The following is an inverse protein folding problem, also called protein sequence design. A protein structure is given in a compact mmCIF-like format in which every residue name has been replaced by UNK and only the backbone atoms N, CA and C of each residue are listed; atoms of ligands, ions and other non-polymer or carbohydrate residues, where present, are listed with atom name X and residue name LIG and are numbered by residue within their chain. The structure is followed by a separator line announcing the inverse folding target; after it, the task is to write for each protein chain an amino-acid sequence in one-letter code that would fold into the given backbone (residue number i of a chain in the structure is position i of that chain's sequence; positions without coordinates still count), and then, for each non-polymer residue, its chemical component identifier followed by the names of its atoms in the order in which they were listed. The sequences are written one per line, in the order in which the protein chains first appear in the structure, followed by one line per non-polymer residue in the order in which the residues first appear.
data_IF_451006076616
#
_entry.id   IF_451006076616
#
_cell.length_a   1.000
_cell.length_b   1.000
_cell.length_c   1.000
_cell.angle_alpha   90.00
_cell.angle_beta   90.00
_cell.angle_gamma   90.00
#
_symmetry.space_group_name_H-M   'P 1'
#
loop_
_entity.id
_entity.type
_entity.pdbx_description
1 polymer ?
#
# COMPACT_ATOMS: atom_id res chain seq x y z
N UNK A 1 65.42 -4.79 18.57
CA UNK A 1 66.04 -3.81 17.81
C UNK A 1 65.85 -3.28 16.10
N UNK A 2 65.01 -2.39 16.37
CA UNK A 2 65.35 -1.10 17.31
C UNK A 2 66.09 0.04 16.22
N UNK A 3 65.73 0.96 15.45
CA UNK A 3 66.54 2.14 15.10
C UNK A 3 65.43 3.10 14.29
N UNK A 4 64.83 4.58 15.06
CA UNK A 4 64.57 5.63 14.87
C UNK A 4 65.26 6.54 14.38
N UNK A 5 65.03 7.12 12.84
CA UNK A 5 65.68 8.18 12.60
C UNK A 5 64.38 9.10 11.99
N UNK A 6 64.41 10.27 12.10
CA UNK A 6 63.50 10.92 11.16
C UNK A 6 64.04 12.07 10.05
N UNK A 7 63.66 11.97 9.44
CA UNK A 7 64.10 13.53 8.17
C UNK A 7 63.07 13.86 7.48
N UNK A 8 62.97 15.10 7.68
CA UNK A 8 61.69 15.87 7.33
C UNK A 8 61.92 16.29 6.02
N UNK A 9 61.13 16.71 4.85
CA UNK A 9 61.09 17.03 3.69
C UNK A 9 59.22 17.86 2.96
N UNK A 10 58.60 18.42 3.08
CA UNK A 10 57.77 19.19 2.50
C UNK A 10 57.36 19.42 1.39
N UNK A 11 56.31 19.29 0.73
CA UNK A 11 55.81 20.50 -0.30
C UNK A 11 53.94 19.86 -0.67
N UNK A 12 53.34 20.01 0.37
CA UNK A 12 51.75 21.27 -0.50
C UNK A 12 50.64 21.11 -0.52
N UNK A 13 50.18 21.11 0.43
CA UNK A 13 48.69 21.18 0.53
C UNK A 13 48.29 22.30 0.95
N UNK A 14 47.47 22.42 -0.22
CA UNK A 14 47.04 24.70 0.81
C UNK A 14 46.21 24.49 1.76
N UNK A 15 46.43 25.43 2.52
CA UNK A 15 45.66 25.82 3.68
C UNK A 15 44.56 26.82 3.76
N UNK A 16 43.70 26.31 3.77
CA UNK A 16 42.26 27.20 4.19
C UNK A 16 42.58 27.43 5.81
N UNK A 17 42.62 29.07 5.89
CA UNK A 17 43.07 29.50 6.95
C UNK A 17 41.90 29.86 8.04
N UNK A 18 42.53 29.44 9.01
CA UNK A 18 41.69 29.92 10.67
C UNK A 18 41.36 31.08 10.71
N UNK A 19 40.23 31.77 10.65
CA UNK A 19 39.58 32.62 10.54
C UNK A 19 37.75 32.52 11.40
N UNK A 20 38.01 32.36 12.18
CA UNK A 20 36.73 32.68 12.91
C UNK A 20 36.42 33.70 13.34
N UNK A 21 35.57 34.84 12.17
CA UNK A 21 34.53 35.62 13.01
C UNK A 21 33.34 34.64 13.12
N UNK A 22 32.56 35.21 14.95
CA UNK A 22 31.75 34.29 14.90
C UNK A 22 30.50 34.10 14.15
N UNK A 23 30.36 32.43 13.71
CA UNK A 23 28.98 32.54 13.03
C UNK A 23 28.29 32.51 14.07
N UNK A 24 27.42 33.35 14.31
CA UNK A 24 26.07 33.09 15.16
C UNK A 24 25.58 31.68 14.29
N UNK A 25 25.58 30.96 15.26
CA UNK A 25 24.60 29.37 14.62
C UNK A 25 22.96 29.82 14.82
N UNK A 26 23.02 30.53 13.51
CA UNK A 26 21.50 30.45 13.31
C UNK A 26 21.19 29.15 12.64
N UNK A 27 20.68 28.20 13.24
CA UNK A 27 20.31 26.90 12.95
C UNK A 27 19.35 27.38 12.03
N UNK A 28 18.81 27.03 10.75
CA UNK A 28 17.79 27.04 9.78
C UNK A 28 16.56 26.53 10.70
N UNK A 29 15.48 27.68 10.86
CA UNK A 29 14.61 27.58 11.88
C UNK A 29 13.79 26.24 11.38
N UNK A 30 13.53 25.19 12.90
CA UNK A 30 13.30 23.68 12.43
C UNK A 30 11.65 23.93 11.63
N UNK A 31 11.64 22.92 10.55
CA UNK A 31 10.11 22.94 10.08
C UNK A 31 8.90 23.40 10.83
N UNK A 32 7.99 24.55 10.81
CA UNK A 32 6.79 24.68 11.86
C UNK A 32 6.56 23.66 12.13
N UNK A 33 6.04 23.22 13.52
CA UNK A 33 5.64 22.24 13.87
C UNK A 33 4.09 22.24 13.91
N UNK A 34 3.55 23.37 13.74
CA UNK A 34 2.02 23.32 13.16
C UNK A 34 2.00 22.99 11.97
N UNK A 35 2.75 22.88 10.99
CA UNK A 35 2.40 22.45 9.89
C UNK A 35 2.21 21.01 9.63
N UNK A 36 3.52 20.73 10.04
CA UNK A 36 4.12 19.07 10.49
C UNK A 36 2.97 18.35 10.91
N UNK A 37 2.16 18.87 11.96
CA UNK A 37 1.14 18.12 12.75
C UNK A 37 0.06 18.21 11.80
N UNK A 38 -0.01 19.30 10.88
CA UNK A 38 -1.62 19.21 10.22
C UNK A 38 -0.75 18.27 8.79
N UNK A 39 -0.02 18.00 8.36
CA UNK A 39 -0.19 17.04 7.21
C UNK A 39 0.48 15.84 7.96
N UNK A 40 0.74 15.57 9.07
CA UNK A 40 0.36 14.32 9.73
C UNK A 40 -0.96 13.81 10.03
N UNK A 41 -1.17 15.19 10.37
CA UNK A 41 -3.17 14.73 10.75
C UNK A 41 -3.80 14.24 9.41
N UNK A 42 -3.52 15.14 8.67
CA UNK A 42 -4.54 14.81 7.08
C UNK A 42 -3.93 13.94 6.76
N UNK A 43 -2.73 13.13 6.40
CA UNK A 43 -2.20 12.25 6.50
C UNK A 43 -2.85 10.92 6.58
N UNK A 44 -2.75 10.79 8.35
CA UNK A 44 -3.31 9.86 9.40
C UNK A 44 -5.09 9.82 8.86
N UNK A 45 -5.74 10.57 8.22
CA UNK A 45 -7.25 10.50 8.44
C UNK A 45 -6.90 10.07 7.11
N UNK A 46 -6.34 9.91 5.81
CA UNK A 46 -6.80 9.52 4.37
C UNK A 46 -6.05 8.10 4.91
N UNK A 47 -5.26 7.90 5.13
CA UNK A 47 -4.80 6.58 5.51
C UNK A 47 -5.26 5.38 6.54
N UNK A 48 -6.50 6.68 7.42
CA UNK A 48 -7.59 5.76 8.42
C UNK A 48 -8.53 4.89 7.28
N UNK A 49 -9.05 5.87 6.59
CA UNK A 49 -10.61 6.09 5.47
C UNK A 49 -9.95 4.88 4.71
N UNK A 50 -8.61 4.49 4.07
CA UNK A 50 -8.44 3.54 3.00
C UNK A 50 -8.38 2.43 3.72
N UNK A 51 -7.80 2.68 4.50
CA UNK A 51 -7.48 0.94 6.02
C UNK A 51 -8.64 0.27 6.64
N UNK A 52 -9.48 1.11 6.62
CA UNK A 52 -11.06 0.41 7.13
C UNK A 52 -11.78 0.18 5.47
N UNK A 53 -11.58 0.47 4.61
CA UNK A 53 -11.95 0.20 3.48
C UNK A 53 -11.59 -0.84 3.14
N UNK A 54 -10.23 -1.24 3.07
CA UNK A 54 -9.37 -2.40 2.44
C UNK A 54 -9.83 -3.61 3.19
N UNK A 55 -10.11 -3.78 4.57
CA UNK A 55 -10.15 -4.72 5.33
C UNK A 55 -12.22 -5.11 5.65
N UNK A 56 -12.60 -3.96 5.54
CA UNK A 56 -14.00 -4.14 5.36
C UNK A 56 -14.72 -4.74 3.70
N UNK A 57 -14.25 -4.21 2.84
CA UNK A 57 -14.96 -4.39 1.33
C UNK A 57 -14.32 -6.51 1.58
N UNK A 58 -14.01 -6.81 1.89
CA UNK A 58 -13.42 -8.39 1.76
C UNK A 58 -14.68 -8.83 2.81
N UNK A 59 -14.86 -8.37 3.77
CA UNK A 59 -16.13 -8.81 4.70
C UNK A 59 -17.53 -8.52 3.79
N UNK A 60 -17.71 -7.29 3.17
CA UNK A 60 -18.68 -6.95 2.47
C UNK A 60 -19.20 -8.10 1.38
N UNK A 61 -18.07 -8.62 0.65
CA UNK A 61 -17.88 -9.22 -0.71
C UNK A 61 -18.28 -11.01 -0.43
N UNK A 62 -18.07 -11.43 0.63
CA UNK A 62 -18.15 -12.76 1.07
C UNK A 62 -19.55 -12.65 1.43
N UNK A 63 -20.39 -11.61 2.19
CA UNK A 63 -21.78 -11.38 2.85
C UNK A 63 -23.06 -11.30 1.88
N UNK A 64 -22.58 -10.13 0.41
CA UNK A 64 -23.10 -10.21 -0.51
C UNK A 64 -23.20 -11.50 -1.55
N UNK A 65 -22.14 -12.45 -1.50
CA UNK A 65 -22.65 -13.79 -1.59
C UNK A 65 -21.94 -14.98 -0.93
N UNK A 66 -22.97 -15.35 0.10
CA UNK A 66 -22.90 -16.19 0.83
C UNK A 66 -22.51 -17.70 0.28
N UNK A 67 -20.97 -18.67 0.15
CA UNK A 67 -21.11 -19.75 -0.21
C UNK A 67 -19.99 -19.42 -1.41
N UNK A 68 -19.76 -18.33 -2.11
CA UNK A 68 -18.60 -18.24 -2.84
C UNK A 68 -17.74 -17.09 -3.16
N UNK A 69 -16.37 -17.31 -2.48
CA UNK A 69 -14.80 -16.12 -2.82
C UNK A 69 -14.79 -15.41 -3.54
N UNK A 70 -15.62 -15.79 -4.51
CA UNK A 70 -15.62 -14.99 -6.45
C UNK A 70 -15.67 -13.64 -5.87
N UNK A 71 -16.14 -12.92 -5.82
CA UNK A 71 -16.77 -11.59 -5.96
C UNK A 71 -15.11 -11.01 -4.80
N UNK A 72 -14.57 -11.70 -3.88
CA UNK A 72 -14.05 -11.27 -3.49
C UNK A 72 -12.43 -11.42 -3.57
N UNK A 73 -12.01 -12.22 -4.76
CA UNK A 73 -11.46 -12.40 -5.36
C UNK A 73 -11.06 -11.68 -6.42
N UNK A 74 -12.68 -11.15 -7.83
CA UNK A 74 -12.74 -10.55 -8.32
C UNK A 74 -11.92 -8.77 -7.87
N UNK A 75 -12.90 -8.56 -7.05
CA UNK A 75 -12.41 -7.44 -6.19
C UNK A 75 -11.33 -7.05 -6.27
N UNK A 76 -10.12 -8.13 -5.41
CA UNK A 76 -8.87 -7.82 -5.34
C UNK A 76 -8.08 -8.07 -6.61
N UNK A 77 -7.99 -8.54 -7.64
CA UNK A 77 -7.58 -9.07 -8.77
C UNK A 77 -7.95 -7.47 -9.57
N UNK A 78 -9.38 -6.78 -9.70
CA UNK A 78 -9.60 -5.49 -9.98
C UNK A 78 -8.81 -4.28 -9.62
N UNK A 79 -8.64 -4.31 -8.22
CA UNK A 79 -7.64 -3.29 -7.62
C UNK A 79 -6.40 -3.45 -7.89
N UNK A 80 -5.86 -4.37 -7.73
CA UNK A 80 -4.22 -5.01 -7.88
C UNK A 80 -3.95 -5.06 -9.32
N UNK A 81 -4.52 -4.94 -10.26
CA UNK A 81 -4.57 -5.36 -11.60
C UNK A 81 -4.70 -3.98 -12.27
N UNK A 82 -5.45 -2.81 -11.60
CA UNK A 82 -5.94 -1.54 -12.25
C UNK A 82 -4.48 -0.96 -11.81
N UNK A 83 -4.05 -1.26 -10.28
CA UNK A 83 -2.70 -0.56 -9.69
C UNK A 83 -1.59 -0.54 -10.26
N UNK A 84 -1.62 -2.16 -10.89
CA UNK A 84 0.13 -2.33 -11.71
C UNK A 84 0.07 -1.93 -12.96
N UNK A 85 -1.63 -1.66 -13.82
CA UNK A 85 -1.21 -1.14 -15.34
C UNK A 85 -1.20 0.36 -15.31
N UNK A 86 -1.69 0.46 -14.43
CA UNK A 86 -2.30 2.76 -14.90
C UNK A 86 -1.19 2.99 -13.70
N UNK A 87 -0.74 2.47 -12.61
CA UNK A 87 0.31 3.09 -11.81
C UNK A 87 1.10 4.15 -12.11
N UNK A 88 1.85 3.57 -13.30
CA UNK A 88 2.88 4.19 -14.44
C UNK A 88 2.34 5.64 -15.20
N UNK A 89 1.15 5.47 -15.21
CA UNK A 89 -0.26 7.07 -15.90
C UNK A 89 0.13 7.95 -14.42
N UNK A 90 -0.40 6.76 -13.22
CA UNK A 90 -0.78 8.19 -12.12
C UNK A 90 0.48 8.92 -11.97
N UNK A 91 1.69 7.82 -12.17
CA UNK A 91 3.10 8.76 -11.75
C UNK A 91 2.84 9.91 -12.78
N UNK A 92 2.98 9.74 -14.03
CA UNK A 92 3.17 10.49 -15.06
C UNK A 92 2.31 12.05 -14.61
N UNK A 93 1.13 11.44 -14.33
CA UNK A 93 0.31 12.54 -14.10
C UNK A 93 0.11 13.44 -12.86
N UNK A 94 0.62 12.89 -12.14
CA UNK A 94 1.32 13.99 -10.68
C UNK A 94 2.73 14.33 -10.88
N UNK A 95 3.52 14.29 -11.86
CA UNK A 95 4.66 14.42 -12.96
C UNK A 95 4.43 15.82 -13.34
N UNK A 96 3.24 15.73 -13.72
CA UNK A 96 2.89 17.04 -15.02
C UNK A 96 1.86 18.05 -14.02
N UNK A 97 0.91 17.72 -13.37
CA UNK A 97 0.56 18.73 -13.05
C UNK A 97 0.97 19.23 -11.91
N UNK A 98 0.60 20.61 -11.09
CA UNK A 98 0.43 21.26 -10.51
C UNK A 98 0.15 20.65 -8.72
N UNK A 99 1.17 20.43 -7.69
CA UNK A 99 0.14 20.08 -6.36
C UNK A 99 -0.76 20.13 -5.75
N UNK A 100 -0.81 21.45 -6.30
CA UNK A 100 -2.33 21.44 -6.15
C UNK A 100 -3.64 20.46 -6.73
N UNK A 101 -3.77 20.71 -7.62
CA UNK A 101 -4.10 19.85 -9.19
C UNK A 101 -4.11 18.47 -8.33
N UNK A 102 -3.21 18.09 -8.34
CA UNK A 102 -2.57 16.30 -7.61
C UNK A 102 -3.55 16.26 -6.16
N UNK A 103 -3.53 17.22 -5.73
CA UNK A 103 -4.66 17.48 -4.35
C UNK A 103 -5.66 16.83 -4.84
N UNK A 104 -6.35 18.08 -5.40
CA UNK A 104 -7.47 18.10 -5.78
C UNK A 104 -8.07 16.79 -6.34
N UNK A 105 -7.20 16.40 -7.26
CA UNK A 105 -7.57 15.10 -8.11
C UNK A 105 -7.84 14.02 -7.32
N UNK A 106 -6.73 13.81 -6.33
CA UNK A 106 -6.56 13.06 -5.79
C UNK A 106 -7.82 12.83 -4.75
N UNK A 107 -8.29 13.89 -3.95
CA UNK A 107 -9.18 14.24 -3.14
C UNK A 107 -10.35 13.67 -3.64
N UNK A 108 -10.89 14.14 -4.41
CA UNK A 108 -11.81 14.22 -5.31
C UNK A 108 -12.67 12.53 -5.99
N UNK A 109 -11.38 12.15 -6.60
CA UNK A 109 -11.57 10.89 -7.41
C UNK A 109 -12.15 9.57 -6.08
N UNK A 110 -11.01 10.40 -4.71
CA UNK A 110 -10.66 9.17 -3.89
C UNK A 110 -12.18 8.92 -3.04
N UNK A 111 -12.97 9.80 -2.67
CA UNK A 111 -13.82 10.07 -2.00
C UNK A 111 -15.01 9.90 -2.51
N UNK A 112 -15.01 10.22 -4.00
CA UNK A 112 -16.61 9.90 -4.83
C UNK A 112 -16.39 8.41 -5.36
N UNK A 113 -15.27 8.28 -5.41
CA UNK A 113 -15.00 6.91 -5.65
C UNK A 113 -15.77 5.76 -4.39
N UNK A 114 -15.16 6.24 -3.04
CA UNK A 114 -15.34 5.43 -1.86
C UNK A 114 -17.24 6.03 -1.62
N UNK A 115 -18.05 6.85 -2.12
CA UNK A 115 -19.32 7.17 -2.01
C UNK A 115 -20.25 5.97 -2.78
N UNK A 116 -19.59 6.02 -3.54
CA UNK A 116 -20.46 5.33 -4.68
C UNK A 116 -19.83 3.74 -4.21
N UNK A 117 -19.02 3.14 -4.09
CA UNK A 117 -18.52 2.12 -3.87
C UNK A 117 -19.46 1.37 -2.26
N UNK A 118 -19.71 2.84 -1.25
CA UNK A 118 -20.26 2.49 -0.16
C UNK A 118 -21.79 2.20 -0.55
N UNK A 119 -22.43 3.22 -1.28
CA UNK A 119 -23.80 3.07 -1.34
C UNK A 119 -23.91 1.70 -2.39
N UNK A 120 -23.21 1.27 -3.22
CA UNK A 120 -23.43 0.34 -3.91
C UNK A 120 -23.28 -1.00 -3.54
N UNK A 121 -22.57 -1.04 -2.58
CA UNK A 121 -22.25 -2.44 -0.99
C UNK A 121 -23.54 -1.86 -0.47
N UNK A 122 -23.56 -0.78 0.31
CA UNK A 122 -25.00 -0.52 0.81
C UNK A 122 -26.54 -1.28 0.24
N UNK A 123 -26.90 -0.74 -0.82
CA UNK A 123 -27.60 -1.36 -1.70
C UNK A 123 -27.62 -3.07 -1.83
N UNK A 124 -26.64 -3.67 -2.69
CA UNK A 124 -26.41 -4.66 -2.14
C UNK A 124 -26.80 -5.54 -0.95
N UNK A 125 -26.16 -4.93 0.27
CA UNK A 125 -26.39 -6.11 1.30
C UNK A 125 -27.79 -5.72 1.91
N UNK A 126 -28.86 -4.53 1.47
CA UNK A 126 -30.24 -4.16 1.89
C UNK A 126 -30.95 -5.29 1.10
N UNK A 127 -31.19 -5.34 0.06
CA UNK A 127 -31.40 -5.12 -0.79
C UNK A 127 -31.08 -6.62 -1.89
N UNK A 128 -31.05 -7.82 -0.54
CA UNK A 128 -30.68 -9.39 -0.83
C UNK A 128 -31.58 -10.17 -2.36
N UNK A 129 -33.12 -9.61 -2.08
CA UNK A 129 -33.11 -10.23 -3.65
C UNK A 129 -33.42 -9.48 -4.76
N UNK A 130 -32.60 -8.86 -4.82
CA UNK A 130 -32.02 -8.50 -6.06
C UNK A 130 -31.54 -9.75 -7.06
N UNK A 131 -30.96 -10.62 -6.40
CA UNK A 131 -29.81 -11.66 -6.38
C UNK A 131 -31.26 -12.62 -7.51
N UNK A 132 -32.40 -12.35 -7.06
CA UNK A 132 -33.40 -13.27 -7.63
C UNK A 132 -34.52 -12.27 -8.32
N UNK A 133 -34.77 -10.95 -8.12
CA UNK A 133 -35.54 -10.55 -8.76
C UNK A 133 -35.13 -9.57 -10.28
N UNK A 134 -33.54 -9.25 -10.21
CA UNK A 134 -32.78 -8.67 -11.31
C UNK A 134 -31.61 -8.47 -11.19
N UNK A 135 -31.13 -9.67 -11.90
CA UNK A 135 -29.77 -10.03 -11.60
C UNK A 135 -28.91 -9.53 -12.54
N UNK A 136 -29.28 -8.46 -13.26
CA UNK A 136 -29.08 -7.71 -14.15
C UNK A 136 -28.18 -5.99 -13.21
N UNK A 137 -29.54 -5.64 -12.66
CA UNK A 137 -29.28 -4.60 -12.16
C UNK A 137 -28.03 -4.92 -10.81
N UNK A 138 -28.11 -6.60 -10.17
CA UNK A 138 -27.11 -6.55 -9.33
C UNK A 138 -26.08 -7.11 -9.64
N UNK A 139 -25.85 -7.47 -10.92
CA UNK A 139 -24.14 -7.32 -11.44
C UNK A 139 -23.84 -6.57 -11.81
N UNK A 140 -24.49 -5.46 -12.18
CA UNK A 140 -24.24 -3.52 -12.25
C UNK A 140 -23.88 -3.07 -11.30
N UNK A 141 -24.18 -3.06 -9.46
CA UNK A 141 -23.88 -2.45 -8.86
C UNK A 141 -22.79 -3.46 -8.27
N UNK A 142 -22.47 -4.07 -9.23
CA UNK A 142 -21.19 -5.48 -8.52
C UNK A 142 -20.18 -4.90 -9.15
N UNK A 143 -20.19 -4.64 -10.57
CA UNK A 143 -19.55 -3.68 -11.35
C UNK A 143 -18.89 -2.51 -10.92
N UNK A 144 -19.78 -1.57 -10.59
CA UNK A 144 -19.57 -0.08 -10.31
C UNK A 144 -18.91 -0.46 -8.72
N UNK A 145 -18.92 -1.00 -7.91
CA UNK A 145 -18.30 -1.07 -6.62
C UNK A 145 -17.19 -1.76 -7.06
N UNK A 146 -16.56 -2.81 -8.07
CA UNK A 146 -15.39 -3.22 -8.35
C UNK A 146 -14.87 -1.89 -9.06
N UNK A 147 -15.12 -0.82 -9.75
CA UNK A 147 -14.44 -0.03 -10.87
C UNK A 147 -14.74 1.12 -9.98
N UNK A 148 -15.08 1.27 -8.99
CA UNK A 148 -14.96 2.38 -7.95
C UNK A 148 -13.86 1.75 -6.75
N UNK A 149 -13.67 0.70 -6.62
CA UNK A 149 -12.62 -0.14 -5.61
C UNK A 149 -11.44 0.50 -6.47
N UNK A 150 -10.93 0.07 -7.88
CA UNK A 150 -10.02 0.44 -8.94
C UNK A 150 -9.31 1.96 -8.79
N UNK A 151 -10.82 2.85 -8.88
CA UNK A 151 -10.07 4.12 -9.17
C UNK A 151 -10.12 4.61 -7.57
N UNK A 152 -10.59 4.28 -6.50
CA UNK A 152 -9.92 5.04 -5.17
C UNK A 152 -8.37 4.27 -4.79
N UNK A 153 -8.64 2.71 -5.32
CA UNK A 153 -6.85 2.48 -5.29
C UNK A 153 -5.97 3.50 -5.87
N UNK A 154 -5.82 3.72 -7.22
CA UNK A 154 -5.16 4.16 -8.12
C UNK A 154 -5.26 5.81 -7.29
N UNK A 155 -6.59 6.32 -6.93
CA UNK A 155 -6.71 7.58 -6.48
C UNK A 155 -5.44 7.83 -5.04
N UNK A 156 -5.51 6.50 -3.72
CA UNK A 156 -4.64 6.70 -3.26
C UNK A 156 -3.19 6.37 -3.56
N UNK A 157 -2.80 5.70 -4.54
CA UNK A 157 -1.33 5.97 -5.13
C UNK A 157 -0.95 7.16 -5.09
N UNK A 158 -1.30 7.96 -6.32
CA UNK A 158 -1.45 9.53 -6.39
C UNK A 158 -1.28 10.20 -5.22
N UNK A 159 -1.70 10.24 -4.03
CA UNK A 159 -1.68 10.76 -2.77
C UNK A 159 -0.67 9.82 -1.87
N UNK A 160 -0.10 8.82 -1.97
CA UNK A 160 0.84 8.24 -1.58
C UNK A 160 2.46 9.18 -1.95
N UNK A 161 2.22 9.44 -3.50
CA UNK A 161 3.55 9.84 -4.04
C UNK A 161 3.82 11.22 -3.82
N UNK A 162 2.10 11.74 -3.54
CA UNK A 162 2.48 13.47 -3.80
C UNK A 162 2.89 13.61 -2.10
N UNK A 163 2.49 12.92 -0.99
CA UNK A 163 2.69 13.15 -0.17
C UNK A 163 4.21 12.99 0.69
N UNK A 164 4.34 11.45 0.12
CA UNK A 164 5.47 10.64 0.52
C UNK A 164 6.80 10.84 0.04
N UNK A 165 6.26 11.09 -1.66
CA UNK A 165 7.65 11.00 -2.40
C UNK A 165 7.87 12.44 -2.70
N UNK A 166 7.12 13.59 -3.01
CA UNK A 166 7.27 14.72 -3.34
C UNK A 166 7.22 15.79 -1.96
N UNK A 167 6.12 15.91 -1.44
CA UNK A 167 5.97 16.68 -0.29
C UNK A 167 7.14 16.91 0.95
N UNK A 168 7.35 15.37 1.64
CA UNK A 168 8.50 15.25 2.68
C UNK A 168 9.48 15.59 2.54
N UNK A 169 10.12 14.96 0.92
CA UNK A 169 11.31 15.76 0.18
C UNK A 169 11.56 16.67 0.34
N UNK A 170 10.34 17.50 -0.46
CA UNK A 170 10.39 19.34 -0.94
C UNK A 170 10.42 19.98 0.65
N UNK A 171 9.49 19.58 1.81
CA UNK A 171 9.81 19.99 3.11
C UNK A 171 10.86 19.94 3.97
N UNK A 172 11.97 19.07 3.26
CA UNK A 172 13.58 18.72 3.87
C UNK A 172 14.36 19.43 3.37
N UNK A 173 14.11 19.12 2.15
CA UNK A 173 15.16 19.59 1.02
C UNK A 173 16.39 21.17 1.75
N UNK A 174 15.88 22.02 2.31
CA UNK A 174 16.34 23.25 3.14
C UNK A 174 16.88 22.89 4.37
N UNK A 175 16.78 21.63 5.13
CA UNK A 175 17.08 21.05 6.26
C UNK A 175 17.88 20.09 6.36
N UNK A 176 18.71 19.80 7.50
CA UNK A 176 19.93 18.53 7.44
C UNK A 176 18.98 17.46 6.70
N UNK A 177 19.70 16.23 6.82
CA UNK A 177 18.78 14.89 6.14
C UNK A 177 18.37 14.33 7.62
N UNK A 178 18.91 14.41 8.72
CA UNK A 178 18.45 14.10 9.94
C UNK A 178 16.96 14.16 9.90
N UNK A 179 16.12 15.48 9.55
CA UNK A 179 14.57 16.05 9.32
C UNK A 179 14.07 15.21 8.39
N UNK A 180 14.55 14.68 6.92
CA UNK A 180 14.17 14.03 6.40
C UNK A 180 13.67 12.75 7.07
N UNK A 181 14.51 11.93 7.36
CA UNK A 181 14.53 10.95 8.43
C UNK A 181 13.57 10.68 9.79
N UNK A 182 13.46 12.07 10.29
CA UNK A 182 12.37 12.19 11.17
C UNK A 182 11.15 12.42 10.73
N UNK A 183 10.80 12.73 9.32
CA UNK A 183 9.00 12.98 9.40
C UNK A 183 9.23 11.79 8.55
N UNK A 184 10.50 11.07 7.86
CA UNK A 184 9.74 9.62 7.40
C UNK A 184 9.78 8.80 8.28
N UNK A 185 9.95 8.47 9.16
CA UNK A 185 9.77 7.66 10.30
C UNK A 185 8.38 8.11 11.49
N UNK A 186 8.15 9.30 11.61
CA UNK A 186 6.57 9.88 11.71
C UNK A 186 5.65 9.29 11.06
N UNK A 187 5.75 9.76 9.74
CA UNK A 187 5.02 9.11 8.33
C UNK A 187 4.15 7.78 8.75
N UNK A 188 5.66 6.92 8.30
CA UNK A 188 5.89 5.45 8.47
C UNK A 188 4.95 5.01 9.86
N UNK A 189 5.28 5.58 11.01
CA UNK A 189 4.38 5.00 12.08
C UNK A 189 3.04 5.58 12.10
N UNK A 190 2.96 6.80 11.46
CA UNK A 190 0.97 6.54 11.42
C UNK A 190 0.42 5.43 10.49
N UNK A 191 1.24 5.49 9.40
CA UNK A 191 0.77 4.60 8.31
C UNK A 191 0.90 2.71 9.04
N UNK A 192 1.87 2.46 9.76
CA UNK A 192 1.83 1.16 10.42
C UNK A 192 0.22 1.35 11.67
N UNK A 193 0.22 2.62 12.22
CA UNK A 193 -1.11 2.51 13.38
C UNK A 193 -2.26 2.40 12.58
N UNK A 194 -2.49 3.39 11.40
CA UNK A 194 -3.63 3.02 10.84
C UNK A 194 -3.65 1.51 9.85
N UNK A 195 -2.94 0.53 9.59
CA UNK A 195 -3.17 -0.49 9.35
C UNK A 195 -3.50 -1.46 10.26
N UNK A 196 -3.10 -1.30 11.56
CA UNK A 196 -3.63 -1.67 12.56
C UNK A 196 -4.69 -1.78 13.03
N UNK A 197 -4.93 -0.32 13.64
CA UNK A 197 -6.19 0.19 14.67
C UNK A 197 -7.15 0.32 13.41
N UNK A 198 -7.31 0.56 12.30
CA UNK A 198 -8.01 1.13 11.63
C UNK A 198 -8.77 -0.16 10.99
N UNK A 199 -8.53 -1.02 10.86
CA UNK A 199 -9.42 -2.60 10.90
C UNK A 199 -9.98 -3.35 12.28
N UNK A 200 -9.34 -2.99 13.03
CA UNK A 200 -10.02 -3.34 14.28
C UNK A 200 -11.05 -2.31 14.46
N UNK A 201 -11.18 -1.07 14.44
CA UNK A 201 -12.37 -0.56 14.47
C UNK A 201 -13.35 -0.88 13.51
N UNK A 202 -13.32 -1.18 12.21
CA UNK A 202 -13.94 -1.52 11.29
C UNK A 202 -14.98 -2.78 11.57
N UNK A 203 -13.99 -3.57 11.86
CA UNK A 203 -14.37 -5.43 12.56
C UNK A 203 -15.34 -5.10 13.89
N UNK A 204 -15.45 -4.49 14.71
CA UNK A 204 -16.18 -3.49 15.30
C UNK A 204 -17.53 -3.13 15.25
N UNK A 205 -17.48 -2.39 13.97
CA UNK A 205 -18.62 -1.68 14.13
C UNK A 205 -19.21 -2.90 13.09
N UNK A 206 -18.78 -3.86 11.76
CA UNK A 206 -19.26 -4.73 11.45
C UNK A 206 -20.01 -5.74 12.57
N UNK A 207 -19.44 -5.86 13.26
CA UNK A 207 -19.58 -7.20 14.06
C UNK A 207 -21.13 -6.99 15.31
N UNK A 208 -20.59 -5.26 15.86
CA UNK A 208 -21.56 -4.40 16.76
C UNK A 208 -23.07 -4.29 16.07
N UNK A 209 -22.56 -3.57 14.86
CA UNK A 209 -23.75 -2.69 14.81
C UNK A 209 -24.86 -3.27 13.16
N UNK A 210 -23.59 -3.42 12.10
CA UNK A 210 -24.24 -4.23 11.23
C UNK A 210 -23.22 -4.33 9.77
N UNK A 211 -23.12 -4.81 8.83
CA UNK A 211 -22.20 -4.82 7.80
C UNK A 211 -23.12 -3.74 6.83
N UNK A 212 -24.39 -3.79 7.32
CA UNK A 212 -24.98 -2.00 6.03
C UNK A 212 -24.61 -0.77 6.51
N UNK A 213 -25.13 -0.91 7.77
CA UNK A 213 -24.29 0.38 8.62
C UNK A 213 -22.99 0.71 9.13
N UNK A 214 -22.44 -0.25 8.98
CA UNK A 214 -20.58 0.31 8.47
C UNK A 214 -19.86 0.09 6.74
N UNK A 215 -21.00 -0.39 6.23
CA UNK A 215 -20.77 0.56 4.55
C UNK A 215 -21.18 1.93 4.83
N UNK A 216 -22.40 2.10 4.87
CA UNK A 216 -22.85 3.52 5.03
C UNK A 216 -22.28 4.51 5.91
N UNK A 217 -21.74 4.23 7.00
CA UNK A 217 -21.03 4.68 7.91
C UNK A 217 -19.54 4.98 7.37
N UNK A 218 -19.13 4.23 6.89
CA UNK A 218 -17.58 4.28 6.03
C UNK A 218 -18.12 5.30 4.69
N UNK A 219 -19.19 5.35 3.77
CA UNK A 219 -19.25 6.12 2.90
C UNK A 219 -19.33 7.71 3.70
N UNK A 220 -20.16 8.11 5.02
CA UNK A 220 -20.56 9.05 5.55
C UNK A 220 -18.63 9.83 6.36
N UNK A 221 -18.23 8.88 6.66
CA UNK A 221 -16.76 8.96 7.06
C UNK A 221 -16.09 10.02 6.30
N UNK A 222 -16.23 9.11 4.94
CA UNK A 222 -14.79 9.62 3.42
C UNK A 222 -15.66 10.52 3.25
N UNK A 223 -17.44 11.47 3.14
CA UNK A 223 -17.42 12.64 3.08
C UNK A 223 -17.34 13.58 3.89
N UNK A 224 -17.43 13.01 5.65
CA UNK A 224 -16.80 14.22 6.16
C UNK A 224 -15.41 14.39 6.23
N UNK A 225 -14.80 13.30 6.08
CA UNK A 225 -13.43 13.43 6.01
C UNK A 225 -12.85 14.54 5.11
N UNK A 226 -13.36 13.88 3.91
CA UNK A 226 -12.36 14.73 2.90
C UNK A 226 -12.25 16.15 2.88
N UNK A 227 -13.49 17.05 3.20
CA UNK A 227 -13.58 18.70 3.47
C UNK A 227 -11.98 18.73 4.61
N UNK A 228 -12.16 18.18 5.34
CA UNK A 228 -10.88 18.09 6.61
C UNK A 228 -9.85 18.18 5.75
N UNK A 229 -9.54 16.63 5.36
CA UNK A 229 -8.68 16.57 4.45
C UNK A 229 -7.92 17.50 3.62
N UNK A 230 -8.45 18.12 2.91
CA UNK A 230 -8.46 19.23 1.98
C UNK A 230 -7.77 20.35 2.72
N UNK A 231 -8.47 21.05 3.57
CA UNK A 231 -8.53 21.91 4.45
C UNK A 231 -7.06 22.06 5.12
N UNK A 232 -6.43 20.72 5.21
CA UNK A 232 -5.30 20.68 6.04
C UNK A 232 -4.09 20.35 5.27
N UNK A 233 -4.29 20.02 3.99
CA UNK A 233 -3.11 19.91 3.11
C UNK A 233 -3.01 21.05 2.14
N UNK A 234 -3.98 21.97 1.80
CA UNK A 234 -3.85 23.47 1.11
C UNK A 234 -3.28 24.29 2.80
N UNK A 235 -3.66 24.03 3.89
CA UNK A 235 -2.96 24.76 4.89
C UNK A 235 -1.62 24.59 4.55
N UNK A 236 -1.12 23.59 4.77
CA UNK A 236 0.25 22.95 4.63
C UNK A 236 1.11 23.45 3.08
N UNK A 237 0.40 23.38 2.34
CA UNK A 237 0.90 23.88 0.64
C UNK A 237 1.22 25.60 1.02
N UNK A 238 0.04 26.01 1.71
CA UNK A 238 -0.02 27.38 1.54
C UNK A 238 1.26 28.08 2.77
N UNK A 239 1.58 27.45 3.44
CA UNK A 239 2.47 27.66 5.08
C UNK A 239 3.89 27.31 4.19
N UNK A 240 3.88 26.08 3.62
CA UNK A 240 5.56 26.04 3.37
C UNK A 240 5.97 26.29 1.38
N UNK A 241 6.53 27.45 1.49
CA UNK A 241 6.65 28.85 0.43
C UNK A 241 7.61 27.49 -0.53
N UNK A 242 8.42 26.53 -0.10
CA UNK A 242 9.39 25.98 -1.00
C UNK A 242 7.91 25.13 -1.73
N UNK A 243 7.23 24.57 -1.39
CA UNK A 243 6.39 23.57 -2.00
C UNK A 243 5.90 24.45 -3.22
N UNK A 244 5.40 25.53 -3.05
CA UNK A 244 4.49 26.13 -4.19
C UNK A 244 6.37 26.75 -5.57
N UNK A 245 7.15 26.60 -4.86
CA UNK A 245 8.22 27.38 -5.94
C UNK A 245 8.58 25.92 -6.78
N UNK A 246 8.46 24.83 -5.93
CA UNK A 246 8.86 23.48 -6.02
C UNK A 246 8.07 23.24 -7.54
N UNK A 247 6.59 23.52 -7.32
CA UNK A 247 5.67 23.32 -7.94
C UNK A 247 5.67 24.27 -9.49
N UNK A 248 5.85 25.34 -9.08
CA UNK A 248 6.21 26.51 -10.11
C UNK A 248 7.20 25.79 -11.02
N UNK A 249 8.45 25.38 -10.73
CA UNK A 249 9.79 24.31 -11.53
C UNK A 249 9.67 23.82 -12.44
N UNK A 250 8.78 22.73 -12.00
CA UNK A 250 8.50 22.06 -12.55
C UNK A 250 7.60 22.08 -13.46
N UNK A 251 6.50 22.95 -13.70
CA UNK A 251 5.97 23.54 -14.56
C UNK A 251 6.39 24.36 -15.56
N UNK A 252 7.51 25.43 -15.34
CA UNK A 252 8.55 25.86 -15.84
C UNK A 252 8.83 25.03 -17.10
N UNK A 253 9.50 23.86 -16.17
CA UNK A 253 10.50 22.69 -17.11
C UNK A 253 9.76 22.38 -18.47
N UNK A 254 8.51 21.86 -17.50
CA UNK A 254 7.74 21.27 -18.62
C UNK A 254 7.14 22.20 -20.03
N UNK A 255 6.87 23.41 -19.91
CA UNK A 255 6.13 24.16 -20.63
C UNK A 255 7.89 24.62 -21.64
N UNK A 256 8.95 24.80 -20.65
CA UNK A 256 10.39 24.99 -21.62
C UNK A 256 10.56 23.46 -22.92
N UNK A 257 10.40 22.49 -22.29
CA UNK A 257 10.51 21.54 -22.94
C UNK A 257 9.76 21.27 -23.69
N UNK A 258 8.38 21.69 -24.02
CA UNK A 258 6.73 21.36 -24.75
C UNK A 258 7.63 22.82 -26.11
N UNK A 259 7.94 24.23 -25.54
CA UNK A 259 8.07 25.01 -26.60
C UNK A 259 9.43 24.47 -27.33
N UNK A 260 10.54 24.00 -26.76
CA UNK A 260 11.95 22.95 -28.17
C UNK A 260 11.05 22.42 -28.57
N UNK A 261 10.39 21.07 -28.47
CA UNK A 261 9.94 20.39 -29.13
C UNK A 261 8.32 21.04 -30.30
N UNK A 262 7.75 21.80 -30.33
CA UNK A 262 7.27 22.92 -31.00
C UNK A 262 7.51 23.53 -31.69
N UNK A 263 9.15 23.92 -31.67
CA UNK A 263 10.20 24.17 -32.47
C UNK A 263 10.67 23.72 -33.58
N UNK A 264 11.27 22.19 -33.05
CA UNK A 264 11.37 20.96 -34.03
C UNK A 264 10.28 20.59 -34.83
N UNK A 265 8.88 20.66 -34.60
CA UNK A 265 8.01 20.12 -35.77
C UNK A 265 7.24 21.77 -36.87
N UNK A 266 8.07 22.78 -36.88
CA UNK A 266 7.85 23.74 -37.63
C UNK A 266 7.70 23.34 -39.29
N UNK A 267 6.78 22.61 -39.62
CA UNK A 267 6.22 22.41 -40.98
C UNK A 267 4.96 21.58 -40.97
N UNK A 268 4.41 22.66 -41.48
CA UNK A 268 2.55 22.54 -41.96
C UNK A 268 1.39 22.56 -41.04
N UNK A 269 0.34 23.20 -41.56
CA UNK A 269 -0.61 23.61 -40.95
C UNK A 269 -1.73 22.94 -41.34
N UNK A 270 -2.93 21.91 -41.06
CA UNK A 270 -4.29 21.72 -40.92
C UNK A 270 -4.93 21.78 -39.85
N UNK A 271 -4.82 22.71 -38.66
CA UNK A 271 -5.52 23.30 -37.46
C UNK A 271 -7.18 23.29 -37.62
N UNK A 272 -7.61 22.07 -37.26
CA UNK A 272 -8.87 22.65 -36.03
C UNK A 272 -9.65 21.38 -36.14
N UNK A 273 -9.20 20.08 -36.33
CA UNK A 273 -9.12 18.50 -36.03
C UNK A 273 -8.51 17.89 -35.25
N UNK A 274 -7.13 18.67 -35.22
CA UNK A 274 -6.34 18.03 -34.36
C UNK A 274 -6.35 18.05 -33.11
N UNK A 275 -6.42 19.25 -32.44
CA UNK A 275 -6.20 18.98 -30.69
C UNK A 275 -7.18 18.48 -30.25
N UNK A 276 -8.48 18.08 -30.66
CA UNK A 276 -9.06 16.61 -30.08
C UNK A 276 -8.59 15.17 -30.34
N UNK A 277 -7.78 15.27 -31.08
CA UNK A 277 -6.69 13.70 -31.62
C UNK A 277 -5.42 14.14 -30.82
N UNK A 278 -4.77 15.02 -30.73
CA UNK A 278 -3.52 15.30 -29.87
C UNK A 278 -3.58 14.56 -28.62
N UNK A 279 -4.42 15.15 -27.89
CA UNK A 279 -4.99 14.80 -26.34
C UNK A 279 -4.73 13.31 -26.35
N UNK A 280 -5.70 12.51 -27.13
CA UNK A 280 -5.72 11.41 -27.49
C UNK A 280 -4.59 10.38 -27.95
N UNK A 281 -3.95 10.92 -28.67
CA UNK A 281 -2.26 10.56 -29.81
C UNK A 281 -1.70 10.52 -28.20
N UNK A 282 -1.63 11.87 -27.41
CA UNK A 282 -1.09 11.89 -26.32
C UNK A 282 -0.68 10.72 -25.19
N UNK A 283 -2.04 10.69 -24.99
CA UNK A 283 -2.60 10.02 -24.25
C UNK A 283 -2.26 8.18 -24.51
N UNK A 284 -2.83 7.81 -25.66
CA UNK A 284 -2.44 6.07 -26.25
C UNK A 284 -0.89 6.13 -26.57
N UNK A 285 0.09 8.07 -26.20
CA UNK A 285 1.57 7.22 -26.19
C UNK A 285 1.70 6.95 -24.91
N UNK A 286 1.42 7.68 -23.93
CA UNK A 286 1.09 7.41 -21.91
C UNK A 286 1.17 6.05 -21.85
N UNK A 287 -0.39 5.66 -22.77
CA UNK A 287 -0.85 4.46 -22.35
C UNK A 287 0.05 3.27 -23.62
N UNK A 288 0.53 3.70 -23.86
CA UNK A 288 1.81 2.62 -24.94
C UNK A 288 2.47 1.90 -23.57
N UNK A 289 2.03 0.55 -23.68
CA UNK A 289 2.74 -0.79 -23.11
C UNK A 289 4.38 -0.81 -23.25
N UNK A 290 4.93 -0.12 -24.19
CA UNK A 290 6.06 -0.26 -24.69
C UNK A 290 7.30 0.30 -24.20
N UNK A 291 6.97 1.17 -23.17
CA UNK A 291 8.05 1.40 -22.56
C UNK A 291 7.89 0.37 -20.68
N UNK A 292 7.01 0.19 -20.75
CA UNK A 292 6.85 -0.80 -19.43
C UNK A 292 7.72 -2.10 -19.56
N UNK A 293 7.65 -2.44 -21.25
CA UNK A 293 8.69 -3.85 -21.55
C UNK A 293 10.01 -3.39 -21.63
N UNK A 294 10.38 -2.52 -21.75
CA UNK A 294 11.96 -2.53 -21.82
C UNK A 294 12.00 -1.97 -20.33
N UNK A 295 11.80 -1.73 -19.37
CA UNK A 295 11.78 -1.22 -18.29
C UNK A 295 11.71 -2.85 -17.30
N UNK A 296 10.96 -3.89 -18.58
CA UNK A 296 11.06 -5.47 -17.36
C UNK A 296 12.07 -5.89 -18.00
N UNK A 297 12.50 -5.45 -19.17
CA UNK A 297 13.89 -6.17 -19.84
C UNK A 297 15.24 -5.94 -18.73
N UNK A 298 15.26 -4.69 -18.82
CA UNK A 298 16.48 -4.14 -17.65
C UNK A 298 16.23 -4.30 -16.24
N UNK A 299 15.28 -4.44 -15.58
CA UNK A 299 15.22 -5.36 -14.52
C UNK A 299 15.52 -6.29 -14.72
N UNK A 300 15.11 -7.71 -15.29
CA UNK A 300 15.63 -8.74 -15.85
C UNK A 300 16.99 -9.17 -16.03
N UNK A 301 17.41 -7.95 -16.32
CA UNK A 301 19.17 -8.00 -16.15
C UNK A 301 20.28 -7.41 -15.13
N UNK A 302 19.11 -7.12 -13.88
CA UNK A 302 19.84 -6.78 -12.38
C UNK A 302 20.29 -7.83 -11.93
N UNK A 303 21.09 -8.00 -10.93
CA UNK A 303 21.38 -9.01 -10.48
C UNK A 303 20.77 -9.05 -9.57
N UNK A 304 19.62 -8.39 -8.80
CA UNK A 304 19.05 -8.38 -7.88
C UNK A 304 17.77 -8.92 -7.95
N UNK A 305 17.62 -9.26 -9.97
CA UNK A 305 16.12 -10.29 -9.96
C UNK A 305 15.59 -11.31 -9.44
N UNK A 306 16.42 -12.02 -9.42
CA UNK A 306 16.61 -13.57 -8.65
C UNK A 306 16.02 -13.18 -7.20
N UNK A 307 16.22 -12.72 -6.55
CA UNK A 307 16.26 -12.19 -5.30
C UNK A 307 14.76 -11.77 -5.29
N UNK A 308 14.48 -11.20 -6.19
CA UNK A 308 13.03 -10.33 -6.39
C UNK A 308 12.22 -10.79 -6.71
N UNK A 309 12.35 -11.91 -7.57
CA UNK A 309 11.38 -13.11 -7.90
C UNK A 309 11.20 -13.90 -7.22
N UNK A 310 11.66 -14.23 -6.08
CA UNK A 310 12.00 -15.34 -4.71
C UNK A 310 10.96 -14.14 -4.19
N UNK A 311 10.78 -13.41 -3.83
CA UNK A 311 10.04 -12.13 -2.97
C UNK A 311 8.96 -12.07 -3.48
N UNK A 312 8.38 -12.31 -4.78
CA UNK A 312 7.37 -11.89 -5.49
C UNK A 312 6.38 -13.54 -5.09
N UNK A 313 7.34 -14.58 -4.72
CA UNK A 313 6.80 -15.35 -4.24
C UNK A 313 5.96 -15.68 -2.86
N UNK A 314 6.52 -15.19 -2.37
CA UNK A 314 6.49 -14.97 -1.11
C UNK A 314 5.16 -13.94 -1.05
N UNK A 315 4.76 -13.33 -2.01
CA UNK A 315 2.84 -12.59 -1.70
C UNK A 315 2.22 -13.73 -2.47
N UNK A 316 2.48 -15.11 -2.81
CA UNK A 316 1.45 -15.93 -3.17
C UNK A 316 1.02 -16.56 -1.77
N UNK A 317 1.27 -16.36 -0.82
CA UNK A 317 1.17 -16.41 0.39
C UNK A 317 -0.87 -16.04 0.40
N UNK A 318 -1.65 -17.58 0.87
CA UNK A 318 -3.10 -17.11 0.58
C UNK A 318 -3.21 -16.84 2.73
N UNK A 319 -2.09 -17.04 3.25
CA UNK A 319 -2.10 -17.31 4.87
C UNK A 319 -2.24 -16.25 5.34
N UNK A 320 -1.74 -15.04 4.91
CA UNK A 320 -1.51 -13.52 5.08
C UNK A 320 -3.02 -13.16 5.35
N UNK A 321 -3.01 -11.70 6.76
CA UNK A 321 -4.73 -11.31 6.85
C UNK A 321 -5.11 -10.51 5.43
N UNK A 322 -5.35 -10.71 4.51
CA UNK A 322 -5.52 -9.77 3.60
C UNK A 322 -6.95 -10.22 3.31
N UNK A 323 -7.99 -9.59 2.25
CA UNK A 323 -8.91 -9.57 1.74
C UNK A 323 -9.64 -10.95 1.77
N UNK A 324 -8.42 -12.38 0.66
CA UNK A 324 -9.16 -13.04 0.56
C UNK A 324 -9.61 -14.00 1.95
N UNK A 325 -8.35 -14.16 2.91
CA UNK A 325 -8.33 -14.66 4.24
C UNK A 325 -9.55 -13.84 5.23
N UNK A 326 -9.28 -12.77 5.26
CA UNK A 326 -10.42 -12.29 5.88
C UNK A 326 -11.94 -12.73 5.58
N UNK A 327 -12.46 -12.57 4.41
CA UNK A 327 -13.21 -13.25 3.93
C UNK A 327 -13.47 -14.77 3.94
N UNK A 328 -12.57 -15.58 4.29
CA UNK A 328 -12.61 -17.07 4.47
C UNK A 328 -13.11 -17.20 6.09
N UNK A 329 -12.11 -16.45 6.78
CA UNK A 329 -12.85 -16.88 8.27
C UNK A 329 -13.77 -15.96 8.28
N UNK A 330 -14.53 -15.01 7.85
CA UNK A 330 -15.96 -14.68 8.22
C UNK A 330 -16.80 -15.71 7.06
N UNK A 331 -16.64 -16.37 6.33
CA UNK A 331 -17.46 -17.74 5.83
C UNK A 331 -16.93 -18.83 6.37
N UNK A 332 -16.42 -19.34 7.88
CA UNK A 332 -16.05 -19.98 8.24
C UNK A 332 -16.84 -19.48 10.00
N UNK A 333 -17.57 -18.23 9.57
CA UNK A 333 -18.29 -18.03 10.81
C UNK A 333 -17.45 -17.46 11.93
N UNK A 334 -16.23 -16.70 11.74
CA UNK A 334 -15.50 -16.34 12.79
C UNK A 334 -16.03 -14.77 12.84
N UNK A 335 -16.31 -14.32 14.23
CA UNK A 335 -16.90 -12.52 14.27
C UNK A 335 -15.75 -11.95 13.14
N UNK A 336 -15.99 -10.47 12.76
CA UNK A 336 -14.98 -9.58 12.06
C UNK A 336 -14.14 -9.00 12.90
N UNK A 337 -14.71 -8.94 14.54
CA UNK A 337 -14.11 -8.17 15.36
C UNK A 337 -12.67 -9.28 15.94
N UNK A 338 -13.02 -10.21 15.75
CA UNK A 338 -11.83 -11.50 16.33
C UNK A 338 -11.26 -11.48 14.98
N UNK A 339 -11.46 -11.68 14.29
CA UNK A 339 -10.47 -11.29 12.55
C UNK A 339 -9.69 -10.16 12.33
N UNK A 340 -9.94 -8.91 12.69
CA UNK A 340 -9.51 -7.74 12.71
C UNK A 340 -8.72 -7.74 13.86
N UNK A 341 -8.85 -8.17 15.21
CA UNK A 341 -8.00 -8.61 16.00
C UNK A 341 -6.75 -9.30 15.96
N UNK A 342 -6.69 -9.93 15.14
CA UNK A 342 -6.05 -11.09 15.06
C UNK A 342 -5.12 -10.32 13.59
N UNK A 343 -5.49 -9.95 12.22
CA UNK A 343 -5.14 -9.09 11.97
C UNK A 343 -3.76 -8.01 12.36
N UNK A 344 -4.44 -7.21 13.71
CA UNK A 344 -4.13 -6.44 14.27
C UNK A 344 -2.43 -7.22 15.42
N UNK A 345 -2.89 -8.52 15.86
CA UNK A 345 -1.55 -8.80 16.15
C UNK A 345 -0.83 -9.00 15.48
N UNK A 346 -1.37 -10.09 14.15
CA UNK A 346 -0.17 -10.19 13.00
C UNK A 346 0.97 -8.84 12.50
N UNK A 347 0.25 -7.66 12.40
CA UNK A 347 0.95 -6.80 11.74
C UNK A 347 1.85 -6.28 13.17
N UNK A 348 1.65 -6.08 14.56
CA UNK A 348 2.96 -6.01 15.94
C UNK A 348 3.32 -7.24 15.45
N UNK A 349 3.46 -8.40 15.26
CA UNK A 349 4.66 -9.41 14.81
C UNK A 349 5.09 -8.68 13.91
N UNK A 350 4.86 -8.09 12.80
CA UNK A 350 5.65 -7.65 11.61
C UNK A 350 6.08 -6.72 11.80
N UNK A 351 5.81 -5.70 13.09
CA UNK A 351 6.83 -4.85 13.50
C UNK A 351 7.86 -5.24 14.44
N UNK A 352 7.74 -6.16 14.94
CA UNK A 352 8.60 -6.69 15.62
C UNK A 352 9.82 -7.61 14.77
N UNK A 353 9.15 -7.58 13.33
CA UNK A 353 10.59 -7.91 12.63
C UNK A 353 11.17 -7.30 12.22
N UNK A 354 10.64 -6.15 11.94
CA UNK A 354 11.66 -4.60 11.86
C UNK A 354 12.45 -4.16 12.91
N UNK A 355 12.18 -4.57 14.10
CA UNK A 355 13.05 -4.26 15.16
C UNK A 355 13.98 -5.28 15.07
N UNK A 356 13.91 -6.71 15.02
CA UNK A 356 14.88 -8.15 15.15
C UNK A 356 15.16 -7.94 13.77
N UNK A 357 15.02 -7.09 12.57
CA UNK A 357 16.16 -7.28 11.63
C UNK A 357 17.75 -6.80 11.90
N UNK A 358 17.90 -5.52 11.98
CA UNK A 358 18.88 -4.72 12.60
C UNK A 358 20.14 -5.82 13.65
N UNK A 359 19.52 -6.14 14.44
CA UNK A 359 20.31 -7.17 15.65
C UNK A 359 20.50 -8.29 14.85
N UNK A 360 19.94 -9.00 14.33
CA UNK A 360 19.99 -10.16 13.30
C UNK A 360 21.37 -10.14 12.15
N UNK A 361 20.62 -8.75 11.89
CA UNK A 361 21.89 -8.19 10.60
C UNK A 361 23.02 -7.88 10.77
N UNK A 362 23.51 -6.87 11.80
CA UNK A 362 24.42 -6.92 13.11
C UNK A 362 25.54 -7.85 12.92
N UNK A 363 24.86 -9.28 13.32
CA UNK A 363 25.25 -10.74 13.30
C UNK A 363 25.83 -11.45 12.70
N UNK A 364 24.41 -11.27 11.84
CA UNK A 364 24.54 -12.47 10.26
C UNK A 364 24.40 -11.56 9.44
N UNK A 365 25.22 -11.27 8.29
CA UNK A 365 25.73 -10.91 7.08
C UNK A 365 23.84 -10.97 6.33
N UNK A 366 23.84 -10.02 5.69
CA UNK A 366 22.06 -9.62 4.84
C UNK A 366 21.89 -11.35 4.15
N UNK A 367 22.68 -11.50 3.46
CA UNK A 367 22.27 -13.09 2.94
C UNK A 367 22.19 -14.07 3.65
N UNK A 368 22.61 -14.29 4.79
CA UNK A 368 22.47 -15.43 5.70
C UNK A 368 21.00 -14.47 6.73
N UNK A 369 20.94 -13.51 7.29
CA UNK A 369 19.17 -13.09 7.81
C UNK A 369 18.63 -13.36 6.65
N UNK A 370 18.79 -12.91 5.51
CA UNK A 370 17.52 -13.56 4.12
C UNK A 370 17.05 -15.13 4.61
N UNK A 371 17.94 -15.75 4.40
CA UNK A 371 18.16 -17.27 4.40
C UNK A 371 17.50 -17.83 5.61
N UNK A 372 17.85 -17.58 6.78
CA UNK A 372 17.31 -17.42 8.47
C UNK A 372 15.91 -16.88 8.70
N UNK A 373 15.67 -15.98 8.08
CA UNK A 373 14.28 -15.60 7.79
C UNK A 373 13.25 -16.39 6.96
N UNK A 374 13.65 -16.85 5.83
CA UNK A 374 13.08 -18.02 5.17
C UNK A 374 12.80 -19.59 5.96
N UNK A 375 13.39 -20.18 6.40
CA UNK A 375 13.98 -20.75 7.15
C UNK A 375 13.20 -20.91 8.15
N UNK A 376 12.81 -19.54 9.15
CA UNK A 376 12.36 -19.48 10.31
C UNK A 376 10.45 -19.40 9.49
N UNK A 377 9.98 -19.16 8.84
CA UNK A 377 9.00 -19.05 7.82
C UNK A 377 8.54 -20.46 7.42
N UNK A 378 9.57 -21.33 6.82
CA UNK A 378 9.29 -22.80 6.53
C UNK A 378 8.33 -23.68 7.64
N UNK A 379 9.41 -23.40 8.93
CA UNK A 379 8.94 -23.82 10.04
C UNK A 379 7.61 -23.21 10.75
N UNK A 380 7.53 -22.35 10.75
CA UNK A 380 6.21 -21.35 11.07
C UNK A 380 4.97 -22.50 10.80
N UNK A 381 4.95 -22.75 9.32
CA UNK A 381 4.15 -23.43 8.22
C UNK A 381 3.74 -25.22 8.37
N UNK A 382 5.12 -25.31 8.41
CA UNK A 382 5.29 -26.97 9.24
C UNK A 382 4.75 -27.14 10.10
N UNK A 383 4.99 -26.78 11.31
CA UNK A 383 4.45 -26.90 12.56
C UNK A 383 2.88 -27.13 12.47
N UNK A 384 2.13 -26.13 11.66
CA UNK A 384 0.60 -26.43 12.19
C UNK A 384 0.06 -27.73 10.82
N UNK A 385 1.14 -27.72 9.76
CA UNK A 385 0.57 -29.14 8.65
C UNK A 385 1.48 -30.39 9.67
N UNK A 386 2.00 -30.71 10.55
CA UNK A 386 2.55 -31.96 11.65
C UNK A 386 1.43 -31.62 12.75
N UNK A 387 0.55 -30.71 13.24
CA UNK A 387 -0.26 -30.60 14.29
C UNK A 387 -1.82 -31.46 13.70
N UNK A 388 -1.98 -30.83 12.10
CA UNK A 388 -3.15 -31.57 11.59
C UNK A 388 -2.83 -32.98 11.10
N UNK A 389 -1.67 -33.62 11.07
CA UNK A 389 -1.78 -34.65 10.97
C UNK A 389 -1.79 -35.87 12.34
N UNK A 390 -1.20 -35.15 13.08
CA UNK A 390 -1.86 -35.97 14.61
C UNK A 390 -3.03 -36.04 15.15
N UNK A 391 -4.01 -34.85 14.81
CA UNK A 391 -5.50 -34.98 15.01
C UNK A 391 -6.41 -35.73 13.91
N UNK A 392 -5.75 -36.37 12.72
CA UNK A 392 -6.39 -36.55 11.83
C UNK A 392 -6.15 -38.61 12.00
N UNK A 393 -4.99 -38.40 12.42
CA UNK A 393 -4.98 -40.16 12.66
C UNK A 393 -5.83 -40.84 13.54
N UNK A 394 -6.58 -41.53 12.83
CA UNK A 394 -7.48 -42.63 14.02
C UNK A 394 -6.87 -43.31 15.22
N UNK A 395 -7.02 -43.21 16.22
CA UNK A 395 -6.89 -43.95 17.13
C UNK A 395 -6.49 -45.42 16.79
N UNK A 396 -5.66 -46.03 16.25
CA UNK A 396 -5.69 -47.78 16.25
C UNK A 396 -6.62 -47.85 17.86
N UNK A 397 -7.88 -48.38 17.33
CA UNK A 397 -8.54 -49.92 18.55
C UNK A 397 -7.47 -50.97 18.59
N UNK A 398 -6.85 -50.95 18.89
CA UNK A 398 -6.53 -52.11 19.37
C UNK A 398 -7.18 -53.23 19.70
N UNK A 399 -7.40 -53.55 18.46
CA UNK A 399 -8.90 -55.09 18.68
C UNK A 399 -7.72 -55.99 18.52
N UNK A 400 -7.39 -56.77 19.56
CA UNK A 400 -6.97 -57.92 19.94
C UNK A 400 -7.60 -59.05 19.33
N UNK A 401 -7.71 -59.75 18.60
CA UNK A 401 -8.01 -61.43 18.23
C UNK A 401 -8.94 -62.44 19.74
N UNK A 402 -9.83 -62.23 19.23
CA UNK A 402 -10.42 -63.45 20.32
C UNK A 402 -10.24 -64.95 19.74
N UNK A 403 -9.52 -65.72 20.05
CA UNK A 403 -9.05 -67.24 19.90
C UNK A 403 -11.05 -68.07 20.25
N UNK A 404 -11.77 -68.14 19.82
CA UNK A 404 -12.44 -69.61 19.98
C UNK A 404 -12.28 -70.08 19.20
N UNK A 405 -11.65 -71.72 19.84
CA UNK A 405 -11.52 -72.61 19.41
C UNK A 405 -12.71 -73.91 18.97
N UNK A 406 -12.83 -73.81 18.47
CA UNK A 406 -13.70 -75.04 17.49
C UNK A 406 -12.88 -75.92 17.74
N UNK A 407 -13.04 -77.05 18.79
CA UNK A 407 -12.99 -78.18 18.88
C UNK A 407 -13.86 -79.20 18.72
N UNK A 408 -13.93 -79.49 17.58
CA UNK A 408 -15.64 -80.50 17.05
C UNK A 408 -15.66 -82.12 18.00
N UNK A 409 -16.55 -82.46 18.88
CA UNK A 409 -16.72 -83.71 19.52
C UNK A 409 -16.04 -84.37 18.79
N UNK A 410 -15.24 -85.90 18.83
CA UNK A 410 -15.08 -86.66 18.30
C UNK A 410 -14.94 -87.88 19.48
N UNK A 411 -15.70 -88.40 20.15
CA UNK A 411 -15.97 -90.17 20.37
C UNK A 411 -16.93 -90.02 21.89
N UNK A 412 -17.43 -91.50 21.15
CA UNK A 412 -18.53 -92.26 22.12
C UNK A 412 -20.28 -91.78 21.73
#
# INVERSE_FOLDING_TARGET
MGEDAAIEGGQLAPLLGSRSPSASTTGSPSPDASLLRRLYTGHALARWGARMWEFSVGLYMIRIWPGSLLFTAIYGVVESSSVAVFGPIVGTLVDKLTYLQVLGLWLLVQSLSFIVAGASVTALLVYDDLKATSFPVFMALVIVTNVSGALAALSTLAGTILIEREWVVVISSRHPPAVLTGINSVVRRIDLSCKLLAPVFSGLVISFVSAQASAAALALWNVASVGLEYWLFVSVYNGVPALAESSRLMRTADATEAMLLSSSSSSEKVALTENALDWRVRMTEQLSIIPCWESWVVYLRQDVALPGVALAFLYFTVLSFGTLMTATLDWKGIPAYVISLARGFSAIVGIGATLLYPVVHSWVSTLRTGLWSIWMQRRGVGVDADGRRRRVAPRALDVRPRRDAADAGRRA
#
